data_IF_619269595563
#
_entry.id   IF_619269595563
#
_cell.length_a   1.000
_cell.length_b   1.000
_cell.length_c   1.000
_cell.angle_alpha   90.00
_cell.angle_beta   90.00
_cell.angle_gamma   90.00
#
_symmetry.space_group_name_H-M   'P 1'
#
loop_
_entity.id
_entity.type
_entity.pdbx_description
1 polymer ?
#
# COMPACT_ATOMS: atom_id res chain seq x y z
N UNK A 1 1.43 65.25 -43.58
CA UNK A 1 2.21 64.34 -43.57
C UNK A 1 2.49 63.87 -41.56
N UNK A 2 2.45 62.67 -41.77
CA UNK A 2 2.76 62.02 -40.26
C UNK A 2 2.68 62.28 -39.34
N UNK A 3 1.92 60.97 -39.09
CA UNK A 3 2.20 60.09 -37.67
C UNK A 3 2.30 60.80 -36.08
N UNK A 4 1.85 60.68 -35.02
CA UNK A 4 1.95 60.02 -34.20
C UNK A 4 1.39 59.82 -32.89
N UNK A 5 0.52 58.76 -33.31
CA UNK A 5 -0.77 58.34 -32.36
C UNK A 5 -0.52 56.72 -31.65
N UNK A 6 0.73 56.60 -31.48
CA UNK A 6 1.63 55.52 -30.29
C UNK A 6 0.60 55.18 -29.49
N UNK A 7 -0.86 54.80 -30.06
CA UNK A 7 -1.77 54.03 -28.99
C UNK A 7 -1.02 52.76 -28.78
N UNK A 8 -0.60 52.25 -27.57
CA UNK A 8 -0.35 51.00 -26.88
C UNK A 8 -1.29 50.60 -26.65
N UNK A 9 -1.71 49.46 -27.06
CA UNK A 9 -2.87 48.55 -27.21
C UNK A 9 -1.95 47.50 -26.72
N UNK A 10 -1.16 47.26 -25.89
CA UNK A 10 -0.83 45.76 -25.08
C UNK A 10 -2.53 45.41 -24.36
N UNK A 11 -3.06 45.58 -25.39
CA UNK A 11 -3.75 44.00 -25.01
C UNK A 11 -2.89 42.49 -24.66
N UNK A 12 -2.27 42.32 -23.40
CA UNK A 12 -2.09 41.13 -22.83
C UNK A 12 -3.27 40.41 -23.11
N UNK A 13 -3.07 39.48 -24.38
CA UNK A 13 -3.71 38.23 -24.53
C UNK A 13 -3.28 37.43 -23.43
N UNK A 14 -5.07 37.53 -22.57
CA UNK A 14 -4.34 36.47 -21.57
C UNK A 14 -4.39 35.05 -21.78
N UNK A 15 -2.94 34.93 -21.99
CA UNK A 15 -2.76 34.16 -22.99
C UNK A 15 -2.95 32.66 -22.22
N UNK A 16 -3.80 32.24 -21.36
CA UNK A 16 -4.21 30.97 -20.56
C UNK A 16 -3.56 30.68 -19.70
N UNK A 17 -3.76 31.75 -18.72
CA UNK A 17 -2.71 31.83 -17.21
C UNK A 17 -2.54 29.83 -16.81
N UNK A 18 -1.65 29.41 -17.15
CA UNK A 18 -1.91 28.25 -16.40
C UNK A 18 -2.40 28.16 -14.86
N UNK A 19 -3.37 27.40 -14.89
CA UNK A 19 -4.14 27.00 -13.63
C UNK A 19 -3.50 26.32 -12.73
N UNK A 20 -2.66 26.99 -11.91
CA UNK A 20 -1.54 26.49 -10.94
C UNK A 20 -2.06 25.10 -9.96
N UNK A 21 -3.37 25.34 -9.75
CA UNK A 21 -4.03 24.70 -9.04
C UNK A 21 -3.84 23.20 -9.42
N UNK A 22 -4.41 23.10 -10.71
CA UNK A 22 -4.30 22.47 -11.63
C UNK A 22 -3.25 21.75 -11.76
N UNK A 23 -2.28 22.35 -12.05
CA UNK A 23 -0.85 21.40 -11.92
C UNK A 23 -0.03 21.13 -10.39
N UNK A 24 -0.40 22.10 -9.15
CA UNK A 24 -0.62 21.10 -8.07
C UNK A 24 -1.27 20.10 -7.96
N UNK A 25 -2.53 20.34 -8.32
CA UNK A 25 -3.51 18.67 -8.32
C UNK A 25 -2.69 17.39 -9.20
N UNK A 26 -1.99 17.74 -9.95
CA UNK A 26 -1.51 16.51 -11.08
C UNK A 26 -0.28 16.11 -10.23
N UNK A 27 0.96 17.38 -10.06
CA UNK A 27 1.88 17.03 -9.07
C UNK A 27 1.69 15.96 -8.31
N UNK A 28 0.65 16.27 -7.24
CA UNK A 28 0.24 15.85 -5.94
C UNK A 28 -0.15 14.26 -6.37
N UNK A 29 -1.19 13.99 -7.12
CA UNK A 29 -1.50 13.08 -7.66
C UNK A 29 -0.18 12.19 -8.18
N UNK A 30 0.83 12.57 -9.11
CA UNK A 30 1.75 11.95 -9.38
C UNK A 30 2.80 11.33 -8.39
N UNK A 31 3.21 12.38 -7.09
CA UNK A 31 4.05 12.25 -6.18
C UNK A 31 3.09 11.00 -5.16
N UNK A 32 1.87 10.70 -4.66
CA UNK A 32 1.29 10.18 -4.15
C UNK A 32 1.47 8.43 -4.56
N UNK A 33 1.31 8.60 -6.80
CA UNK A 33 1.19 6.86 -7.31
C UNK A 33 2.36 7.12 -7.03
N UNK A 34 2.98 7.27 -7.25
CA UNK A 34 4.86 6.94 -6.87
C UNK A 34 5.51 6.41 -5.55
N UNK A 35 5.12 7.24 -4.51
CA UNK A 35 5.13 6.34 -2.72
C UNK A 35 4.51 5.55 -2.83
N UNK A 36 3.49 5.02 -3.10
CA UNK A 36 2.09 3.76 -3.63
C UNK A 36 3.39 2.70 -3.91
N UNK A 37 3.73 3.15 -5.40
CA UNK A 37 4.69 2.35 -5.78
C UNK A 37 5.92 1.75 -5.28
N UNK A 38 6.47 2.68 -4.20
CA UNK A 38 7.60 2.11 -3.46
C UNK A 38 7.20 1.36 -2.26
N UNK A 39 6.11 1.39 -1.37
CA UNK A 39 6.10 0.93 -0.74
C UNK A 39 5.35 -0.37 -1.71
N UNK A 40 4.31 -0.65 -2.38
CA UNK A 40 3.94 -1.90 -2.99
C UNK A 40 5.19 -2.91 -3.62
N UNK A 41 6.41 -2.27 -3.41
CA UNK A 41 8.13 -3.03 -3.62
C UNK A 41 8.17 -3.68 -2.73
N UNK A 42 8.08 -2.52 -2.24
CA UNK A 42 8.69 -2.89 -0.13
C UNK A 42 7.81 -4.22 0.56
N UNK A 43 6.20 -4.15 -0.07
CA UNK A 43 5.50 -5.63 0.15
C UNK A 43 5.77 -6.63 -0.17
N UNK A 44 5.86 -6.82 -1.68
CA UNK A 44 6.58 -7.80 -2.92
C UNK A 44 7.92 -8.36 -2.05
N UNK A 45 8.58 -7.58 -1.58
CA UNK A 45 10.18 -8.21 -1.19
C UNK A 45 10.04 -8.75 0.35
N UNK A 46 9.05 -8.15 1.09
CA UNK A 46 8.62 -8.71 2.39
C UNK A 46 8.19 -9.93 2.06
N UNK A 47 7.17 -10.55 1.26
CA UNK A 47 6.22 -11.62 1.23
C UNK A 47 7.09 -12.42 0.44
N UNK A 48 7.94 -11.93 -0.49
CA UNK A 48 9.04 -12.96 -1.13
C UNK A 48 10.09 -13.76 0.00
N UNK A 49 10.69 -12.69 1.25
CA UNK A 49 11.20 -13.04 2.03
C UNK A 49 10.53 -14.11 2.96
N UNK A 50 9.50 -13.63 3.92
CA UNK A 50 8.42 -14.52 4.55
C UNK A 50 8.24 -16.01 3.75
N UNK A 51 7.99 -16.07 2.16
CA UNK A 51 7.90 -17.62 1.74
C UNK A 51 9.26 -17.87 2.23
N UNK A 52 10.10 -17.66 1.72
CA UNK A 52 11.27 -18.07 1.70
C UNK A 52 11.91 -18.56 3.94
N UNK A 53 10.98 -18.21 4.13
CA UNK A 53 11.65 -18.18 5.99
C UNK A 53 9.90 -19.46 6.33
N UNK A 54 9.08 -19.59 5.70
CA UNK A 54 8.04 -20.38 5.97
C UNK A 54 8.07 -21.60 4.92
N UNK A 55 8.92 -22.23 4.31
CA UNK A 55 9.01 -22.82 3.44
C UNK A 55 8.01 -24.83 3.49
N UNK A 56 7.88 -24.87 4.58
CA UNK A 56 7.27 -25.88 4.46
C UNK A 56 5.21 -25.64 3.89
N UNK A 57 4.77 -26.73 3.17
CA UNK A 57 3.93 -26.67 2.62
C UNK A 57 2.80 -26.40 4.12
N UNK A 58 1.61 -25.18 3.66
CA UNK A 58 0.77 -25.13 4.81
C UNK A 58 1.17 -23.86 6.06
N UNK A 59 2.40 -23.78 6.14
CA UNK A 59 3.09 -22.64 6.87
C UNK A 59 2.85 -21.18 6.44
N UNK A 60 3.11 -21.20 5.19
CA UNK A 60 2.41 -19.34 5.01
C UNK A 60 1.47 -19.82 3.75
N UNK A 61 0.84 -19.41 3.82
CA UNK A 61 -1.00 -19.29 2.27
C UNK A 61 -1.28 -17.75 2.01
N UNK A 62 -1.51 -18.01 1.15
CA UNK A 62 -2.21 -16.63 0.57
C UNK A 62 -3.67 -16.59 -0.02
N UNK A 63 -4.00 -15.66 0.56
CA UNK A 63 -5.67 -16.48 -0.08
C UNK A 63 -5.90 -16.05 -1.71
N UNK A 64 -5.57 -15.24 -2.31
CA UNK A 64 -5.27 -14.96 -3.52
C UNK A 64 -4.16 -14.90 -4.32
N UNK A 65 -3.24 -15.59 -5.16
CA UNK A 65 -2.46 -15.38 -5.55
C UNK A 65 -2.43 -14.69 -6.91
N UNK A 66 -3.40 -14.55 -7.49
CA UNK A 66 -3.53 -13.49 -8.37
C UNK A 66 -3.32 -11.46 -7.85
N UNK A 67 -3.30 -11.56 -6.67
CA UNK A 67 -2.93 -10.16 -5.98
C UNK A 67 -1.48 -9.73 -6.54
N UNK A 68 -0.61 -10.89 -6.11
CA UNK A 68 0.61 -10.82 -6.21
C UNK A 68 1.23 -10.50 -7.87
N UNK A 69 0.56 -10.98 -8.80
CA UNK A 69 0.30 -11.04 -10.05
C UNK A 69 -0.13 -9.37 -10.34
N UNK A 70 -1.14 -8.98 -10.02
CA UNK A 70 -1.71 -7.99 -10.00
C UNK A 70 -0.95 -6.31 -9.77
N UNK A 71 -0.30 -6.81 -8.13
CA UNK A 71 0.73 -5.27 -7.80
C UNK A 71 2.12 -5.67 -9.02
N UNK A 72 2.79 -6.81 -8.98
CA UNK A 72 3.63 -6.80 -10.15
C UNK A 72 3.30 -5.96 -11.24
N UNK A 73 2.30 -6.65 -11.73
CA UNK A 73 1.50 -6.04 -12.98
C UNK A 73 1.37 -3.92 -12.86
N UNK A 74 0.84 -3.85 -12.02
CA UNK A 74 1.36 -2.19 -11.44
C UNK A 74 2.42 -1.56 -10.93
N UNK A 75 3.81 -2.21 -10.54
CA UNK A 75 4.36 -1.96 -10.24
C UNK A 75 5.46 -1.59 -11.48
N UNK A 76 5.13 -2.81 -12.90
CA UNK A 76 5.72 -2.65 -13.78
C UNK A 76 5.04 -1.64 -14.99
N UNK A 77 3.78 -1.05 -14.50
CA UNK A 77 2.98 0.19 -15.49
C UNK A 77 2.50 -0.73 -16.44
N UNK A 78 2.40 -2.33 -16.43
CA UNK A 78 1.02 -2.80 -17.35
C UNK A 78 -0.07 -2.35 -16.96
N UNK A 79 -0.83 -2.52 -16.55
CA UNK A 79 -1.96 -1.66 -15.49
C UNK A 79 -1.94 -0.56 -14.78
N UNK A 80 -3.01 0.07 -15.02
CA UNK A 80 -3.07 1.50 -14.14
C UNK A 80 -3.55 1.47 -12.85
N UNK A 81 -4.67 0.61 -13.04
CA UNK A 81 -5.84 0.15 -11.82
C UNK A 81 -5.34 0.09 -10.46
N UNK A 82 -5.22 0.44 -9.39
CA UNK A 82 -4.75 0.24 -8.27
C UNK A 82 -5.13 -1.20 -7.65
N UNK A 83 -4.02 -2.48 -7.09
CA UNK A 83 -4.28 -3.52 -6.96
C UNK A 83 -5.15 -3.61 -5.77
N UNK A 84 -5.74 -4.96 -5.71
CA UNK A 84 -6.06 -5.04 -4.02
C UNK A 84 -5.71 -5.22 -2.93
N UNK A 85 -5.38 -5.09 -1.61
CA UNK A 85 -4.82 -5.17 -0.88
C UNK A 85 -4.31 -6.61 -0.61
N UNK A 86 -2.96 -6.15 0.07
CA UNK A 86 -2.19 -8.41 -0.20
C UNK A 86 -2.61 -8.42 1.50
N UNK A 87 -3.24 -9.64 1.58
CA UNK A 87 -3.62 -10.46 2.66
C UNK A 87 -3.00 -11.44 2.47
N UNK A 88 -2.45 -12.39 3.67
CA UNK A 88 -1.93 -13.73 4.07
C UNK A 88 -1.49 -14.09 5.28
N UNK A 89 -1.89 -15.44 5.48
CA UNK A 89 -1.82 -16.00 6.74
C UNK A 89 -0.35 -16.74 7.40
N UNK A 90 -0.30 -16.91 8.36
CA UNK A 90 0.99 -18.05 8.71
C UNK A 90 0.66 -18.57 9.63
N UNK A 91 0.95 -20.16 9.69
CA UNK A 91 0.84 -21.40 10.61
C UNK A 91 1.45 -21.51 10.97
N UNK A 92 1.61 -21.01 12.71
CA UNK A 92 2.44 -20.88 13.86
C UNK A 92 2.51 -22.40 14.53
N UNK A 93 3.24 -23.59 14.84
CA UNK A 93 2.76 -24.49 15.78
C UNK A 93 4.02 -24.27 16.85
N UNK A 94 3.62 -23.66 18.13
CA UNK A 94 4.26 -23.63 19.54
C UNK A 94 4.02 -24.30 20.03
N UNK A 95 4.62 -25.23 20.36
CA UNK A 95 4.95 -26.86 21.57
C UNK A 95 3.38 -27.32 20.99
N UNK A 96 2.41 -27.26 21.43
CA UNK A 96 0.91 -28.36 21.01
C UNK A 96 -0.27 -26.90 20.72
N UNK A 97 0.11 -26.07 20.74
CA UNK A 97 -0.46 -24.37 20.10
C UNK A 97 -0.57 -24.16 18.70
N UNK A 98 -1.25 -24.62 18.20
CA UNK A 98 -1.48 -23.60 16.48
C UNK A 98 -2.24 -22.90 16.41
N UNK A 99 -1.54 -21.61 16.05
CA UNK A 99 -2.02 -20.32 15.72
C UNK A 99 -2.40 -19.83 14.46
N UNK A 100 -3.13 -19.49 13.98
CA UNK A 100 -3.29 -18.29 12.57
C UNK A 100 -2.95 -17.28 12.66
N UNK A 101 -1.96 -16.93 12.28
CA UNK A 101 -1.70 -14.96 12.29
C UNK A 101 -1.77 -14.68 11.02
N UNK A 102 -2.76 -14.18 10.39
CA UNK A 102 -3.47 -13.16 9.64
C UNK A 102 -3.14 -11.62 9.44
N UNK A 103 -2.21 -11.88 8.16
CA UNK A 103 -2.15 -9.73 7.78
C UNK A 103 -2.36 -9.48 7.13
N UNK A 104 -2.86 -8.31 6.83
CA UNK A 104 -3.99 -7.19 5.78
C UNK A 104 -2.82 -6.33 5.81
N UNK A 105 -2.20 -5.89 4.68
CA UNK A 105 -1.16 -4.99 4.05
C UNK A 105 -2.08 -3.76 3.77
N UNK A 106 -1.85 -2.76 3.65
CA UNK A 106 -2.59 -1.37 3.33
C UNK A 106 -1.49 -1.35 2.19
N UNK A 107 -1.92 -0.73 0.81
CA UNK A 107 -1.51 0.28 0.03
C UNK A 107 -0.06 0.83 0.47
N UNK A 108 -0.58 1.73 1.30
CA UNK A 108 0.47 2.86 2.26
C UNK A 108 1.46 2.38 3.25
N UNK A 109 1.36 0.56 3.61
CA UNK A 109 2.44 0.01 3.99
C UNK A 109 3.89 -0.13 3.04
N UNK A 110 5.41 0.50 4.21
CA UNK A 110 4.63 0.68 5.46
C UNK A 110 4.68 2.04 6.43
N UNK A 111 4.31 2.83 5.22
CA UNK A 111 4.00 4.53 6.34
C UNK A 111 2.64 4.17 6.99
N UNK A 112 1.35 3.13 6.67
CA UNK A 112 0.80 3.13 7.59
C UNK A 112 0.60 1.78 7.76
N UNK A 113 0.71 1.26 9.24
CA UNK A 113 0.52 -0.09 10.10
C UNK A 113 -0.72 -1.23 9.39
N UNK A 114 0.16 -2.33 9.72
CA UNK A 114 -0.72 -3.56 9.02
C UNK A 114 -1.66 -3.95 9.87
N UNK A 115 -2.97 -4.68 9.67
CA UNK A 115 -3.74 -5.10 10.26
C UNK A 115 -3.49 -6.40 10.57
N UNK A 116 -3.16 -7.10 11.97
CA UNK A 116 -2.52 -8.01 12.44
C UNK A 116 -3.25 -8.42 13.25
N UNK A 117 -3.84 -9.95 13.08
CA UNK A 117 -4.59 -10.74 14.01
C UNK A 117 -4.25 -12.23 14.18
N UNK A 118 -3.92 -13.26 16.07
CA UNK A 118 -4.21 -14.18 15.91
C UNK A 118 -5.16 -14.82 15.66
N UNK A 119 -5.52 -15.66 15.54
CA UNK A 119 -6.24 -16.94 15.82
C UNK A 119 -6.13 -17.84 16.46
N UNK A 120 -6.95 -19.12 17.72
CA UNK A 120 -6.39 -20.03 17.66
C UNK A 120 -7.87 -20.99 17.93
N UNK A 121 -7.93 -22.27 17.73
CA UNK A 121 -8.68 -23.05 18.03
C UNK A 121 -9.17 -23.81 19.57
N UNK A 122 -7.61 -23.25 20.36
CA UNK A 122 -7.38 -24.11 21.78
C UNK A 122 -7.49 -22.87 22.37
N UNK A 123 -7.55 -21.99 22.11
CA UNK A 123 -7.88 -20.57 22.80
C UNK A 123 -9.14 -19.77 23.10
N UNK A 124 -9.32 -19.70 24.44
CA UNK A 124 -10.72 -19.21 24.93
C UNK A 124 -11.05 -17.72 24.21
N UNK A 125 -12.38 -17.45 24.21
CA UNK A 125 -12.36 -15.75 23.42
C UNK A 125 -11.80 -15.01 24.37
N UNK A 126 -11.17 -14.93 26.14
CA UNK A 126 -10.93 -13.99 26.82
C UNK A 126 -9.52 -14.08 26.58
N UNK A 127 -8.80 -15.19 26.30
CA UNK A 127 -7.12 -15.78 25.98
C UNK A 127 -6.90 -15.22 24.64
N UNK A 128 -7.84 -15.15 23.44
CA UNK A 128 -7.86 -14.58 22.18
C UNK A 128 -7.29 -13.17 22.29
N UNK A 129 -8.23 -12.40 22.97
CA UNK A 129 -8.90 -10.83 22.91
C UNK A 129 -7.49 -10.52 23.94
N UNK A 130 -7.63 -10.95 24.91
CA UNK A 130 -5.71 -10.77 25.29
C UNK A 130 -4.54 -10.55 24.05
N UNK A 131 -4.43 -11.90 23.87
CA UNK A 131 -3.08 -11.72 22.77
C UNK A 131 -3.60 -11.18 21.52
N UNK A 132 -4.34 -10.46 21.36
CA UNK A 132 -4.51 -9.88 20.19
C UNK A 132 -4.37 -7.99 20.63
N UNK A 133 -4.35 -8.17 22.24
CA UNK A 133 -4.09 -6.53 22.39
C UNK A 133 -2.83 -6.57 23.23
N UNK A 134 -2.48 -7.53 23.24
CA UNK A 134 -0.93 -7.40 23.60
C UNK A 134 0.06 -7.68 22.04
N UNK A 135 -0.61 -8.29 21.37
CA UNK A 135 0.38 -8.47 19.97
C UNK A 135 0.36 -6.81 19.26
N UNK A 136 -0.98 -6.40 19.23
CA UNK A 136 -1.21 -4.75 18.97
C UNK A 136 -0.43 -3.90 19.78
N UNK A 137 -0.66 -4.03 20.92
CA UNK A 137 0.22 -3.14 21.53
C UNK A 137 2.27 -3.24 21.10
N UNK A 138 2.53 -4.29 20.59
CA UNK A 138 3.70 -5.05 20.52
C UNK A 138 4.40 -3.77 19.18
N UNK A 139 3.37 -3.97 18.05
CA UNK A 139 3.59 -3.70 16.87
C UNK A 139 3.80 -1.97 17.11
N UNK A 140 2.97 -2.04 18.05
CA UNK A 140 2.51 -0.14 17.31
C UNK A 140 3.44 0.95 18.35
N UNK A 141 4.56 0.04 19.26
CA UNK A 141 4.87 0.48 20.78
C UNK A 141 6.65 0.05 20.44
#
# INVERSE_FOLDING_TARGET
MLNLHLKMNECWEDDGFLDFKELESQITQFVDKSEILEMLKIQVSEFDMLQSMFPNPGEFEVNDYSIIADINEYIEGKISKLPSQLNFTIYLSIDTLKLQVCVNLPHEYPADEPDIFVRSDSLTRTQQHSLNCDLINYIYY
#
